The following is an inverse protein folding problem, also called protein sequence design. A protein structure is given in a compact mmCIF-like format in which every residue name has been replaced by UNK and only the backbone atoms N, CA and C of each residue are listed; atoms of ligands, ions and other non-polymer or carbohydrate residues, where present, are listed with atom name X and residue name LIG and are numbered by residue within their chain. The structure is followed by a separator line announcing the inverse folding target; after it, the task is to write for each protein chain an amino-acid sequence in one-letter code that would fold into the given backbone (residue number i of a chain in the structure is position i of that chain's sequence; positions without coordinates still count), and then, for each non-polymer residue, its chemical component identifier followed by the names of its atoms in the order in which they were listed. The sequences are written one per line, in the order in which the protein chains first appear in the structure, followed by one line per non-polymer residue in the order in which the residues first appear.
data_IF_107194833592
#
_entry.id   IF_107194833592
#
_cell.length_a   1.000
_cell.length_b   1.000
_cell.length_c   1.000
_cell.angle_alpha   90.00
_cell.angle_beta   90.00
_cell.angle_gamma   90.00
#
_symmetry.space_group_name_H-M   'P 1'
#
loop_
_entity.id
_entity.type
_entity.pdbx_description
1 polymer ?
#
# COMPACT_ATOMS: atom_id res chain seq x y z
N UNK A 1 8.03 -10.52 -25.85
CA UNK A 1 6.23 -10.85 -26.33
C UNK A 1 5.47 -9.12 -24.94
N UNK A 2 4.28 -8.59 -26.14
CA UNK A 2 3.59 -8.02 -25.35
C UNK A 2 2.90 -8.63 -24.54
N UNK A 3 2.53 -8.61 -23.27
CA UNK A 3 2.04 -9.01 -22.08
C UNK A 3 0.97 -8.71 -21.73
N UNK A 4 -0.57 -8.47 -21.49
CA UNK A 4 -1.34 -7.67 -21.44
C UNK A 4 -0.99 -7.56 -19.33
N UNK A 5 -1.37 -6.49 -19.40
CA UNK A 5 -0.72 -5.58 -17.34
C UNK A 5 -2.31 -5.37 -17.13
N UNK A 6 -2.59 -6.11 -16.14
CA UNK A 6 -3.49 -5.39 -15.37
C UNK A 6 -2.95 -4.77 -14.33
N UNK A 7 -4.05 -4.03 -13.73
CA UNK A 7 -3.38 -2.56 -12.56
C UNK A 7 -5.00 -2.79 -11.57
N UNK A 8 -5.12 -2.22 -10.68
CA UNK A 8 -5.51 -2.76 -9.52
C UNK A 8 -6.03 -1.54 -8.43
N UNK A 9 -6.91 -0.71 -8.76
CA UNK A 9 -7.19 0.38 -7.84
C UNK A 9 -6.80 0.22 -6.32
N UNK A 10 -5.88 1.14 -5.49
CA UNK A 10 -5.82 1.22 -4.09
C UNK A 10 -7.07 0.66 -3.18
N UNK A 11 -8.20 1.02 -3.70
CA UNK A 11 -9.81 0.30 -2.79
C UNK A 11 -9.80 -0.86 -3.28
N UNK A 12 -9.69 -1.18 -4.48
CA UNK A 12 -9.72 -2.72 -4.71
C UNK A 12 -8.54 -3.17 -4.23
N UNK A 13 -7.57 -2.83 -4.12
CA UNK A 13 -6.14 -3.23 -3.34
C UNK A 13 -6.54 -3.72 -1.81
N UNK A 14 -7.79 -2.63 -1.82
CA UNK A 14 -7.15 -3.19 0.23
C UNK A 14 -8.55 -3.97 0.55
N UNK A 15 -9.83 -3.61 -0.51
CA UNK A 15 -10.62 -4.94 -0.55
C UNK A 15 -10.19 -6.33 -0.57
N UNK A 16 -9.13 -6.67 -1.58
CA UNK A 16 -8.30 -8.02 -1.06
C UNK A 16 -7.77 -8.36 -0.71
N UNK A 17 -6.98 -7.60 0.21
CA UNK A 17 -5.78 -7.68 1.61
C UNK A 17 -6.73 -7.39 2.61
N UNK A 18 -7.99 -7.05 2.92
CA UNK A 18 -8.60 -6.74 4.10
C UNK A 18 -8.02 -6.05 4.76
N UNK A 19 -7.61 -4.63 4.35
CA UNK A 19 -6.36 -3.75 4.89
C UNK A 19 -6.81 -2.02 4.61
N UNK A 20 -6.47 -1.24 5.49
CA UNK A 20 -7.18 0.01 5.48
C UNK A 20 -7.11 0.61 4.10
N UNK A 21 -7.57 1.42 3.59
CA UNK A 21 -7.64 2.04 2.13
C UNK A 21 -6.22 3.17 2.37
N UNK A 22 -6.38 4.11 3.40
CA UNK A 22 -5.97 4.99 4.23
C UNK A 22 -4.48 4.69 4.02
N UNK A 23 -4.35 3.59 4.85
CA UNK A 23 -2.82 2.90 5.27
C UNK A 23 -2.12 2.52 3.88
N UNK A 24 -2.72 1.72 2.95
CA UNK A 24 -2.33 1.55 1.56
C UNK A 24 -1.89 2.51 0.67
N UNK A 25 -2.70 3.44 0.76
CA UNK A 25 -2.09 4.37 0.21
C UNK A 25 -0.90 5.69 0.21
N UNK A 26 -0.91 5.48 1.80
CA UNK A 26 -0.12 6.47 2.63
C UNK A 26 1.42 5.15 2.39
N UNK A 27 1.35 3.98 2.28
CA UNK A 27 2.14 3.54 2.14
C UNK A 27 3.04 3.51 0.25
N UNK A 28 2.01 4.06 -0.70
CA UNK A 28 2.27 3.76 -2.11
C UNK A 28 2.37 5.31 -2.47
N UNK A 29 2.47 6.39 -1.11
CA UNK A 29 2.54 7.85 -1.63
C UNK A 29 3.66 7.91 -1.83
N UNK A 30 5.23 7.06 -0.89
CA UNK A 30 6.51 7.30 -1.15
C UNK A 30 6.22 6.05 -2.62
N UNK A 31 7.07 6.40 -3.70
CA UNK A 31 7.27 5.44 -4.45
C UNK A 31 8.54 4.63 -4.38
N UNK A 32 9.37 4.79 -3.64
CA UNK A 32 10.79 4.37 -2.92
C UNK A 32 10.00 2.79 -2.44
N UNK A 33 9.05 3.41 -1.67
CA UNK A 33 8.67 1.87 -1.10
C UNK A 33 8.48 0.52 -1.88
N UNK A 34 7.91 0.58 -2.98
CA UNK A 34 7.83 -0.65 -4.06
C UNK A 34 8.80 -0.49 -5.27
N UNK A 35 8.82 -1.69 -5.98
CA UNK A 35 9.60 -2.28 -7.24
C UNK A 35 8.64 -1.13 -7.91
N UNK A 36 10.25 -0.20 -9.25
CA UNK A 36 9.88 0.09 -9.83
C UNK A 36 8.32 -0.61 -10.97
N UNK A 37 7.86 0.66 -11.10
CA UNK A 37 6.53 0.18 -12.16
C UNK A 37 5.61 -0.87 -11.02
N UNK A 38 5.60 -0.95 -10.03
CA UNK A 38 4.83 -1.53 -9.49
C UNK A 38 3.21 -0.36 -8.81
N UNK A 39 3.85 0.60 -8.98
CA UNK A 39 2.75 2.18 -8.44
C UNK A 39 2.80 2.67 -10.14
N UNK A 40 1.28 2.46 -9.93
CA UNK A 40 0.52 3.18 -11.31
C UNK A 40 -0.54 4.31 -11.03
N UNK A 41 0.20 5.68 -11.93
CA UNK A 41 -0.60 7.07 -11.61
C UNK A 41 -1.36 7.32 -12.40
N UNK A 42 -2.66 7.24 -12.48
CA UNK A 42 -4.00 7.71 -13.62
C UNK A 42 -4.64 8.78 -13.23
N UNK A 43 -4.40 9.90 -14.66
CA UNK A 43 -4.63 10.94 -14.32
C UNK A 43 -6.10 10.51 -15.55
N UNK A 44 -7.21 10.76 -15.22
CA UNK A 44 -8.73 10.77 -15.71
C UNK A 44 -9.26 12.29 -16.17
N UNK A 45 -7.95 13.43 -15.88
CA UNK A 45 -8.07 14.89 -16.42
C UNK A 45 -9.13 15.48 -15.37
N UNK A 46 -9.53 14.84 -14.34
CA UNK A 46 -10.01 15.89 -12.98
C UNK A 46 -8.99 16.28 -12.23
N UNK A 47 -8.76 17.10 -11.42
CA UNK A 47 -7.62 17.52 -10.43
C UNK A 47 -6.68 16.66 -9.63
N UNK A 48 -7.85 15.21 -9.14
CA UNK A 48 -7.26 14.40 -8.45
C UNK A 48 -7.12 12.73 -9.50
N UNK A 49 -5.68 12.52 -9.29
CA UNK A 49 -4.91 10.52 -9.59
C UNK A 49 -5.78 9.58 -8.96
N UNK A 50 -6.10 8.86 -9.60
CA UNK A 50 -5.91 7.81 -9.16
C UNK A 50 -4.42 7.00 -8.56
N UNK A 51 -4.56 6.06 -7.64
CA UNK A 51 -3.22 5.42 -7.49
C UNK A 51 -3.99 4.33 -7.76
N UNK A 52 -3.22 3.42 -8.25
CA UNK A 52 -2.99 1.61 -8.62
C UNK A 52 -1.83 1.03 -8.83
N UNK A 53 -2.19 -0.28 -8.48
CA UNK A 53 -0.83 -1.13 -8.69
C UNK A 53 -0.70 -2.15 -9.46
N UNK A 54 0.26 -2.57 -10.21
CA UNK A 54 0.23 -3.85 -10.82
C UNK A 54 -0.13 -4.92 -10.43
N UNK A 55 -0.26 -6.09 -10.84
CA UNK A 55 -0.25 -7.55 -10.04
C UNK A 55 1.07 -7.98 -9.19
N UNK A 56 2.59 -7.54 -9.84
CA UNK A 56 3.79 -7.56 -9.04
C UNK A 56 3.69 -6.47 -7.97
N UNK A 57 3.11 -5.11 -7.79
CA UNK A 57 2.77 -3.96 -7.29
C UNK A 57 2.00 -4.71 -5.86
N UNK A 58 1.25 -5.60 -6.41
CA UNK A 58 -0.02 -5.83 -5.16
C UNK A 58 0.79 -7.23 -4.50
N UNK A 59 1.39 -8.15 -4.54
CA UNK A 59 1.70 -9.07 -4.73
C UNK A 59 3.16 -8.72 -3.70
N UNK A 60 3.95 -7.88 -3.95
CA UNK A 60 5.38 -7.06 -3.03
C UNK A 60 4.17 -6.42 -1.71
N UNK A 61 3.11 -5.42 -1.96
CA UNK A 61 2.54 -4.94 -0.63
C UNK A 61 2.27 -6.24 0.31
N UNK A 62 1.44 -7.30 -0.43
CA UNK A 62 0.99 -8.05 0.24
C UNK A 62 2.10 -8.73 1.22
N UNK A 63 3.52 -9.52 0.33
CA UNK A 63 4.48 -9.36 1.21
C UNK A 63 5.04 -8.92 2.26
N UNK A 64 5.11 -7.45 2.00
CA UNK A 64 5.48 -6.78 3.13
C UNK A 64 4.33 -6.51 3.99
N UNK A 65 3.25 -6.66 3.85
CA UNK A 65 1.78 -6.67 4.93
C UNK A 65 2.34 -7.87 5.85
N UNK A 66 2.39 -9.45 5.25
CA UNK A 66 2.65 -10.59 5.61
C UNK A 66 4.03 -10.81 6.86
N UNK A 67 5.15 -9.92 6.03
CA UNK A 67 5.95 -9.82 6.92
C UNK A 67 5.61 -9.31 7.86
N UNK A 68 5.28 -7.77 8.61
CA UNK A 68 5.35 -6.69 9.01
C UNK A 68 4.57 -7.29 10.54
N UNK A 69 3.57 -8.42 9.71
CA UNK A 69 2.30 -8.61 10.86
C UNK A 69 2.81 -9.82 11.29
N UNK A 70 3.83 -10.16 11.66
CA UNK A 70 4.19 -11.60 12.28
C UNK A 70 4.54 -10.91 14.23
N UNK A 71 4.50 -9.88 14.13
CA UNK A 71 4.51 -9.16 15.62
C UNK A 71 4.05 -7.84 15.81
N UNK A 72 3.65 -8.16 17.16
CA UNK A 72 3.55 -5.92 17.01
C UNK A 72 4.39 -5.35 17.10
N UNK A 73 5.69 -5.63 17.68
CA UNK A 73 6.88 -5.05 17.38
C UNK A 73 7.37 -4.94 15.82
N UNK A 74 7.48 -5.87 15.02
CA UNK A 74 7.84 -5.47 13.46
C UNK A 74 6.66 -4.70 12.65
N UNK A 75 5.14 -4.80 13.46
CA UNK A 75 4.53 -4.15 12.60
C UNK A 75 4.58 -2.58 12.85
N UNK A 76 4.84 -2.47 14.42
CA UNK A 76 4.90 -0.83 14.75
C UNK A 76 6.34 -0.46 14.00
N UNK A 77 7.43 -0.81 13.99
CA UNK A 77 8.77 -0.89 12.90
C UNK A 77 8.28 -0.61 11.53
N UNK A 78 7.46 -1.49 10.96
CA UNK A 78 7.13 -1.11 9.58
C UNK A 78 6.48 0.07 9.08
N UNK A 79 5.39 0.56 10.26
CA UNK A 79 5.03 1.93 10.12
C UNK A 79 5.25 2.58 9.98
N UNK A 80 6.41 2.28 11.21
CA UNK A 80 7.64 3.92 11.40
C UNK A 80 8.35 4.31 10.26
N UNK A 81 8.73 3.38 9.35
CA UNK A 81 9.70 2.66 8.34
C UNK A 81 8.93 3.56 7.19
N UNK A 82 7.82 2.83 6.56
CA UNK A 82 6.74 2.83 5.33
C UNK A 82 5.98 3.87 5.35
N UNK A 83 5.57 4.53 6.43
CA UNK A 83 4.52 5.43 6.53
C UNK A 83 4.87 6.75 7.21
N UNK A 84 5.19 7.90 5.98
CA UNK A 84 5.33 9.04 6.59
C UNK A 84 4.27 9.98 7.31
N UNK A 85 2.70 9.70 7.24
CA UNK A 85 2.23 10.03 8.25
C UNK A 85 1.69 9.65 9.71
N UNK A 86 2.40 10.18 10.46
CA UNK A 86 2.45 10.26 12.24
C UNK A 86 1.16 10.39 12.46
N UNK A 87 0.31 10.42 12.01
CA UNK A 87 -1.27 10.73 12.71
C UNK A 87 -2.06 9.36 12.69
N UNK A 88 -1.88 8.80 11.10
CA UNK A 88 -2.67 7.97 10.78
C UNK A 88 -1.51 6.65 11.16
N UNK A 89 0.06 6.26 11.22
CA UNK A 89 0.18 5.65 11.97
C UNK A 89 -0.05 5.58 13.64
N UNK A 90 0.28 6.71 13.69
CA UNK A 90 -0.87 6.31 15.55
C UNK A 90 -2.00 5.97 15.63
N UNK A 91 -2.83 6.26 14.75
CA UNK A 91 -4.32 5.61 14.67
C UNK A 91 -4.36 4.12 14.66
N UNK A 92 -3.43 3.64 13.56
CA UNK A 92 -3.56 2.47 12.92
C UNK A 92 -3.28 1.52 14.34
N UNK A 93 -2.05 2.03 14.71
CA UNK A 93 -1.23 1.47 15.93
C UNK A 93 -2.01 1.27 17.42
N UNK A 94 -3.28 2.33 17.74
CA UNK A 94 -4.42 2.08 18.57
C UNK A 94 -5.31 1.35 18.09
N UNK A 95 -5.55 0.88 17.01
CA UNK A 95 -6.88 0.17 16.27
C UNK A 95 -6.23 -1.52 15.81
N UNK A 96 -5.07 -1.82 16.19
CA UNK A 96 -4.61 -3.25 15.70
C UNK A 96 -4.37 -3.72 16.91
N UNK A 97 -4.85 -4.92 17.07
CA UNK A 97 -4.76 -5.85 18.15
C UNK A 97 -4.47 -7.52 17.40
N UNK A 98 -4.42 -7.30 16.67
CA UNK A 98 -4.45 -7.82 15.71
C UNK A 98 -2.34 -8.79 15.36
#
# INVERSE_FOLDING_TARGET
MATITYVRTIKFVAEVLEEDPELLQAIVSNDDNLSYGSIITVYTGDDESITALTDDGMEELEQMLSHARRSPEEWHDFLDSFVDDKKLVARIKANSPR
#
